data_IF_480966556032
#
_entry.id   IF_480966556032
#
_cell.length_a   1.000
_cell.length_b   1.000
_cell.length_c   1.000
_cell.angle_alpha   90.00
_cell.angle_beta   90.00
_cell.angle_gamma   90.00
#
_symmetry.space_group_name_H-M   'P 1'
#
loop_
_entity.id
_entity.type
_entity.pdbx_description
1 polymer ?
#
# COMPACT_ATOMS: atom_id res chain seq x y z
N UNK A 1 36.49 26.94 -36.44
CA UNK A 1 35.43 27.75 -35.64
C UNK A 1 35.66 29.15 -37.04
N UNK A 2 34.73 29.27 -37.42
CA UNK A 2 34.22 29.95 -38.97
C UNK A 2 32.93 30.88 -38.22
N UNK A 3 32.69 31.89 -38.04
CA UNK A 3 32.16 32.99 -37.54
C UNK A 3 31.29 33.16 -38.72
N UNK A 4 30.08 32.40 -38.96
CA UNK A 4 29.21 32.83 -40.09
C UNK A 4 28.16 33.76 -39.76
N UNK A 5 28.37 35.48 -40.30
CA UNK A 5 28.34 36.65 -40.36
C UNK A 5 26.45 35.94 -40.92
N UNK A 6 25.47 36.19 -39.20
CA UNK A 6 24.06 36.07 -40.06
C UNK A 6 23.57 36.84 -40.99
N UNK A 7 23.00 36.29 -41.83
CA UNK A 7 22.62 36.79 -43.14
C UNK A 7 21.45 37.64 -43.11
N UNK A 8 21.54 38.84 -43.31
CA UNK A 8 20.55 39.87 -43.56
C UNK A 8 18.93 39.57 -43.87
N UNK A 9 18.20 39.58 -42.60
CA UNK A 9 16.81 39.24 -42.76
C UNK A 9 15.99 40.22 -44.22
N UNK A 10 15.50 38.84 -44.62
CA UNK A 10 15.32 39.44 -46.36
C UNK A 10 13.52 40.68 -45.83
N UNK A 11 13.75 41.41 -46.47
CA UNK A 11 12.47 42.62 -45.86
C UNK A 11 11.23 41.90 -45.99
N UNK A 12 10.71 41.54 -44.85
CA UNK A 12 9.36 41.39 -44.49
C UNK A 12 8.89 40.48 -43.48
N UNK A 13 10.00 39.64 -42.71
CA UNK A 13 10.42 39.02 -42.05
C UNK A 13 10.36 40.02 -40.19
N UNK A 14 9.38 40.25 -39.06
CA UNK A 14 9.85 39.97 -38.21
C UNK A 14 11.28 39.62 -37.58
N UNK A 15 11.89 40.61 -36.89
CA UNK A 15 13.07 39.55 -36.61
C UNK A 15 12.82 38.96 -35.19
N UNK A 16 13.14 37.72 -35.33
CA UNK A 16 13.03 36.87 -34.44
C UNK A 16 13.53 36.91 -33.11
N UNK A 17 12.66 36.84 -31.95
CA UNK A 17 12.87 37.20 -30.55
C UNK A 17 14.22 37.03 -30.42
N UNK A 18 15.07 37.45 -29.47
CA UNK A 18 16.58 36.92 -29.01
C UNK A 18 16.16 36.03 -28.28
N UNK A 19 14.81 35.62 -27.38
CA UNK A 19 14.33 34.69 -26.58
C UNK A 19 14.32 33.25 -27.44
N UNK A 20 13.48 33.33 -28.76
CA UNK A 20 13.48 32.41 -29.63
C UNK A 20 14.25 32.07 -30.34
N UNK A 21 15.19 32.86 -30.55
CA UNK A 21 16.69 31.99 -31.47
C UNK A 21 17.47 31.22 -29.87
N UNK A 22 17.68 32.29 -28.88
CA UNK A 22 18.46 30.95 -27.87
C UNK A 22 17.63 30.13 -27.57
N UNK A 23 16.76 29.57 -27.43
CA UNK A 23 15.49 28.40 -27.65
C UNK A 23 15.70 27.80 -28.42
N UNK A 24 15.73 28.38 -29.64
CA UNK A 24 15.99 27.08 -30.80
C UNK A 24 17.31 26.82 -30.27
N UNK A 25 18.66 27.03 -30.59
CA UNK A 25 20.13 26.79 -30.09
C UNK A 25 19.95 26.25 -28.91
N UNK A 26 19.68 26.70 -27.91
CA UNK A 26 19.38 25.46 -26.71
C UNK A 26 18.92 23.77 -27.17
N UNK A 27 17.68 23.98 -27.32
CA UNK A 27 17.06 22.97 -27.79
C UNK A 27 18.00 22.20 -29.29
N UNK A 28 18.23 22.58 -30.00
CA UNK A 28 19.18 22.12 -31.30
C UNK A 28 20.44 21.32 -30.27
N UNK A 29 20.88 22.01 -29.62
CA UNK A 29 22.54 21.71 -29.07
C UNK A 29 22.27 20.21 -27.62
N UNK A 30 21.23 20.86 -27.26
CA UNK A 30 20.84 19.66 -26.06
C UNK A 30 19.98 18.52 -26.71
N UNK A 31 19.70 18.16 -27.69
CA UNK A 31 19.33 16.96 -27.75
C UNK A 31 19.49 15.44 -27.49
N UNK A 32 21.32 15.39 -27.54
CA UNK A 32 21.84 14.54 -27.39
C UNK A 32 23.49 15.01 -26.54
N UNK A 33 23.04 15.56 -25.74
CA UNK A 33 24.00 16.09 -25.10
C UNK A 33 24.73 15.07 -23.70
N UNK A 34 25.18 14.26 -23.47
CA UNK A 34 26.19 13.05 -22.91
C UNK A 34 26.12 13.67 -21.49
N UNK A 35 26.63 15.12 -21.64
CA UNK A 35 26.95 16.29 -20.11
C UNK A 35 25.45 15.91 -19.43
N UNK A 36 24.47 16.25 -19.98
CA UNK A 36 22.81 15.85 -19.09
C UNK A 36 22.83 14.55 -18.96
N UNK A 37 23.06 14.05 -19.98
CA UNK A 37 22.63 12.36 -19.76
C UNK A 37 23.58 12.00 -18.25
N UNK A 38 25.10 12.23 -18.80
CA UNK A 38 25.93 11.78 -16.92
C UNK A 38 25.23 12.54 -15.41
N UNK A 39 24.93 13.66 -15.89
CA UNK A 39 24.26 14.25 -14.67
C UNK A 39 22.89 14.19 -13.91
N UNK A 40 22.20 13.09 -14.98
CA UNK A 40 21.08 12.21 -14.31
C UNK A 40 19.81 13.03 -15.36
N UNK A 41 20.00 14.03 -16.17
CA UNK A 41 18.83 15.14 -16.76
C UNK A 41 18.97 14.49 -18.26
N UNK A 42 17.78 13.51 -18.22
CA UNK A 42 17.16 12.85 -19.02
C UNK A 42 16.51 13.80 -20.06
N UNK A 43 16.60 14.26 -21.42
CA UNK A 43 15.70 15.32 -22.09
C UNK A 43 14.77 14.85 -22.94
N UNK A 44 14.24 13.18 -22.62
CA UNK A 44 13.56 12.72 -23.10
C UNK A 44 12.50 12.08 -21.70
N UNK A 45 11.71 12.43 -21.03
CA UNK A 45 10.57 11.59 -20.28
C UNK A 45 9.79 10.39 -20.76
N UNK A 46 10.69 9.40 -20.30
CA UNK A 46 10.10 8.20 -20.93
C UNK A 46 10.05 7.31 -19.61
N UNK A 47 11.32 7.14 -18.46
CA UNK A 47 11.57 6.34 -17.55
C UNK A 47 10.36 6.71 -16.28
N UNK A 48 10.32 7.65 -15.85
CA UNK A 48 9.27 7.96 -14.79
C UNK A 48 8.02 7.55 -14.56
N UNK A 49 7.14 8.08 -16.20
CA UNK A 49 5.59 7.60 -16.06
C UNK A 49 5.52 6.26 -16.16
N UNK A 50 6.50 4.98 -16.43
CA UNK A 50 6.39 3.95 -16.93
C UNK A 50 6.25 2.98 -15.56
N UNK A 51 7.38 3.58 -14.56
CA UNK A 51 7.72 3.17 -12.90
C UNK A 51 6.53 3.33 -12.32
N UNK A 52 6.25 4.83 -12.28
CA UNK A 52 4.88 4.73 -12.26
C UNK A 52 3.75 4.01 -11.97
N UNK A 53 3.38 4.07 -13.45
CA UNK A 53 2.42 3.08 -13.58
C UNK A 53 2.66 1.70 -13.02
N UNK A 54 3.47 0.86 -12.88
CA UNK A 54 3.90 -0.27 -12.38
C UNK A 54 3.68 -0.45 -10.93
N UNK A 55 4.01 0.75 -9.89
CA UNK A 55 3.97 0.88 -8.87
C UNK A 55 2.50 1.03 -8.40
N UNK A 56 2.09 2.15 -9.29
CA UNK A 56 0.44 2.04 -9.18
C UNK A 56 0.16 0.66 -8.79
N UNK A 57 0.03 -0.25 -9.73
CA UNK A 57 -0.62 -1.60 -9.91
C UNK A 57 0.42 -2.44 -8.83
N UNK A 58 1.34 -2.15 -8.55
CA UNK A 58 1.95 -3.40 -7.29
C UNK A 58 1.33 -2.78 -6.00
N UNK A 59 0.61 -1.40 -6.12
CA UNK A 59 0.12 -0.71 -4.98
C UNK A 59 -1.91 -0.96 -4.54
N UNK A 60 -2.08 -0.88 -5.86
CA UNK A 60 -3.26 -1.84 -5.72
C UNK A 60 -3.27 -3.08 -5.28
N UNK A 61 -2.60 -3.78 -6.00
CA UNK A 61 -1.95 -5.81 -5.81
C UNK A 61 -2.40 -5.76 -3.99
N UNK A 62 -1.21 -4.82 -3.24
CA UNK A 62 -0.92 -5.04 -1.80
C UNK A 62 -2.24 -4.74 -0.93
N UNK A 63 -2.85 -3.60 -1.97
CA UNK A 63 -4.24 -2.89 -1.10
C UNK A 63 -5.48 -4.54 -1.08
N UNK A 64 -5.61 -4.79 -2.25
CA UNK A 64 -6.55 -5.94 -2.11
C UNK A 64 -5.77 -7.36 -1.40
N UNK A 65 -4.56 -7.45 -1.34
CA UNK A 65 -3.98 -8.42 -0.11
C UNK A 65 -4.42 -8.03 1.22
N UNK A 66 -4.22 -6.50 1.77
CA UNK A 66 -4.25 -6.08 3.07
C UNK A 66 -6.07 -6.32 3.30
N UNK A 67 -6.98 -5.87 2.59
CA UNK A 67 -8.16 -6.18 2.58
C UNK A 67 -8.51 -7.24 2.75
N UNK A 68 -8.10 -8.62 2.18
CA UNK A 68 -8.27 -9.80 2.39
C UNK A 68 -8.04 -10.19 3.49
N UNK A 69 -6.88 -9.72 3.81
CA UNK A 69 -6.31 -10.27 5.17
C UNK A 69 -7.37 -9.51 6.26
N UNK A 70 -7.44 -8.59 6.21
CA UNK A 70 -8.43 -8.15 7.34
C UNK A 70 -9.73 -8.40 7.40
N UNK A 71 -10.25 -8.85 6.41
CA UNK A 71 -11.83 -9.68 6.75
C UNK A 71 -11.33 -11.18 7.20
N UNK A 72 -10.54 -11.72 6.83
CA UNK A 72 -10.16 -12.65 7.46
C UNK A 72 -9.32 -13.29 8.57
N UNK A 73 -8.73 -11.80 8.86
CA UNK A 73 -8.68 -11.67 10.35
C UNK A 73 -9.64 -11.58 11.11
N UNK A 74 -10.79 -10.43 10.44
CA UNK A 74 -12.30 -10.27 11.77
C UNK A 74 -12.79 -11.41 11.36
N UNK A 75 -13.37 -12.71 10.47
CA UNK A 75 -13.52 -13.69 10.50
C UNK A 75 -13.26 -14.41 11.61
N UNK A 76 -11.70 -14.59 11.84
CA UNK A 76 -11.47 -15.25 12.56
C UNK A 76 -11.55 -14.85 14.44
N UNK A 77 -11.19 -13.58 14.49
CA UNK A 77 -11.67 -12.84 15.83
C UNK A 77 -13.14 -13.15 15.91
N UNK A 78 -13.91 -13.12 15.22
CA UNK A 78 -15.25 -13.25 15.66
C UNK A 78 -15.67 -15.39 16.03
N UNK A 79 -15.02 -15.91 15.15
CA UNK A 79 -15.06 -17.03 15.62
C UNK A 79 -14.46 -17.46 16.73
N UNK A 80 -13.20 -17.13 17.22
CA UNK A 80 -12.62 -17.18 18.53
C UNK A 80 -13.17 -16.92 19.87
N UNK A 81 -14.13 -15.51 19.46
CA UNK A 81 -14.91 -14.82 20.50
C UNK A 81 -15.85 -16.01 20.68
N UNK A 82 -16.87 -16.49 19.97
CA UNK A 82 -18.24 -17.02 19.89
C UNK A 82 -17.53 -18.28 20.46
N UNK A 83 -16.35 -19.13 20.25
CA UNK A 83 -16.00 -20.29 20.45
C UNK A 83 -15.60 -20.35 22.45
N UNK A 84 -15.30 -19.00 22.50
CA UNK A 84 -14.56 -18.94 23.68
C UNK A 84 -15.82 -18.66 24.71
N UNK A 85 -16.91 -17.85 24.44
CA UNK A 85 -18.30 -17.60 24.61
C UNK A 85 -18.94 -19.21 25.61
N UNK A 86 -18.45 -19.80 24.25
CA UNK A 86 -19.72 -21.39 24.39
C UNK A 86 -18.84 -22.00 25.55
N UNK A 87 -17.29 -21.59 25.30
CA UNK A 87 -16.71 -22.96 26.51
C UNK A 87 -16.94 -22.09 27.37
N UNK A 88 -16.94 -21.14 27.71
CA UNK A 88 -16.81 -20.39 29.38
C UNK A 88 -18.65 -21.00 29.75
N UNK A 89 -19.65 -21.18 28.79
CA UNK A 89 -21.35 -21.40 29.16
C UNK A 89 -21.12 -23.05 29.42
N UNK A 90 -20.82 -23.53 28.30
CA UNK A 90 -20.27 -25.39 29.36
C UNK A 90 -19.88 -25.52 30.36
N UNK A 91 -18.41 -24.45 30.56
CA UNK A 91 -18.21 -24.70 32.04
C UNK A 91 -18.73 -24.42 33.27
N UNK A 92 -19.77 -23.66 33.29
CA UNK A 92 -20.30 -22.90 33.98
C UNK A 92 -21.54 -23.98 34.44
N UNK A 93 -22.18 -24.57 33.33
CA UNK A 93 -23.30 -25.49 32.86
C UNK A 93 -22.71 -26.82 33.71
N UNK A 94 -21.26 -27.07 33.56
CA UNK A 94 -20.41 -28.03 34.49
C UNK A 94 -20.79 -28.53 35.32
N UNK A 95 -19.68 -26.88 35.80
CA UNK A 95 -19.71 -26.46 37.37
C UNK A 95 -20.75 -26.24 38.37
N UNK A 96 -22.23 -26.22 37.60
CA UNK A 96 -23.27 -25.95 38.29
C UNK A 96 -23.70 -27.97 38.48
N UNK A 97 -23.38 -28.20 37.71
CA UNK A 97 -23.76 -29.67 37.89
C UNK A 97 -23.41 -30.78 38.86
N UNK A 98 -21.96 -30.51 38.79
CA UNK A 98 -20.99 -30.66 39.56
C UNK A 98 -20.99 -30.62 41.14
N UNK A 99 -21.62 -29.19 41.58
CA UNK A 99 -22.47 -28.95 42.87
C UNK A 99 -23.15 -29.24 43.21
N UNK A 100 -24.19 -29.41 42.32
CA UNK A 100 -25.66 -30.25 42.82
C UNK A 100 -25.28 -31.77 42.98
N UNK A 101 -24.60 -32.56 42.45
CA UNK A 101 -24.29 -33.55 42.61
C UNK A 101 -23.46 -33.63 43.87
N UNK A 102 -22.27 -32.73 44.32
CA UNK A 102 -22.01 -32.78 45.82
C UNK A 102 -22.58 -32.73 46.77
N UNK A 103 -23.37 -31.75 46.60
CA UNK A 103 -24.74 -31.68 47.61
C UNK A 103 -25.34 -32.49 47.33
N UNK A 104 -25.87 -33.41 46.79
CA UNK A 104 -26.62 -34.86 46.58
C UNK A 104 -26.05 -35.85 47.06
N UNK A 105 -25.05 -36.29 47.03
CA UNK A 105 -23.83 -36.88 47.55
C UNK A 105 -23.50 -36.83 49.13
N UNK A 106 -23.76 -35.51 49.43
CA UNK A 106 -23.28 -35.05 51.27
C UNK A 106 -25.08 -35.00 51.85
N UNK A 107 -25.90 -35.04 51.06
CA UNK A 107 -27.19 -35.36 51.86
C UNK A 107 -27.47 -36.43 52.10
N UNK A 108 -27.01 -37.89 50.89
CA UNK A 108 -26.68 -39.60 51.27
C UNK A 108 -26.21 -39.42 52.11
N UNK A 109 -24.68 -38.94 52.48
CA UNK A 109 -23.43 -39.76 53.52
C UNK A 109 -24.19 -39.20 54.46
N UNK A 110 -24.88 -37.81 54.71
CA UNK A 110 -25.48 -37.22 56.03
C UNK A 110 -26.66 -38.23 56.43
N UNK A 111 -27.42 -39.00 55.57
CA UNK A 111 -28.13 -39.44 56.13
C UNK A 111 -27.92 -41.08 56.84
N UNK A 112 -27.12 -41.34 56.04
CA UNK A 112 -26.40 -42.70 56.16
C UNK A 112 -25.08 -42.58 56.87
N UNK A 113 -24.48 -41.64 57.93
CA UNK A 113 -23.27 -41.61 58.84
C UNK A 113 -23.80 -42.19 60.09
N UNK A 114 -22.57 -43.31 60.74
CA UNK A 114 -22.20 -43.98 62.04
C UNK A 114 -23.23 -42.99 63.04
N UNK A 115 -24.10 -43.78 64.05
CA UNK A 115 -25.07 -43.36 64.92
C UNK A 115 -23.75 -42.76 66.08
#
# INVERSE_FOLDING_TARGET
METQLAAQPTQGEQPKSAVQVVANVLERNNKKSAFLQNVGMQTKRPRMSAQLEAEKRENAELRLIVSNQREQMEGLSKQVQETELTRIRDKEEMSKKQAELEAKLELVLGQHGPR
#
